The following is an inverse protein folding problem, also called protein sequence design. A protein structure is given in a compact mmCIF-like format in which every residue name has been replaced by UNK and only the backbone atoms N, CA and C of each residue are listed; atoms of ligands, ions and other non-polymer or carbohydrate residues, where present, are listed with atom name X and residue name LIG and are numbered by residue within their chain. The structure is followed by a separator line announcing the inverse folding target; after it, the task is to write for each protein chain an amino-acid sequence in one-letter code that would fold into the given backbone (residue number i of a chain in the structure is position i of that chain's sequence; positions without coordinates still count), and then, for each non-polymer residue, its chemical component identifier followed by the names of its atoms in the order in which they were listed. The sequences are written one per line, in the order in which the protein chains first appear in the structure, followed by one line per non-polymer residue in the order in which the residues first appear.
data_IF_798411567113
#
_entry.id   IF_798411567113
#
_cell.length_a   1.000
_cell.length_b   1.000
_cell.length_c   1.000
_cell.angle_alpha   90.00
_cell.angle_beta   90.00
_cell.angle_gamma   90.00
#
_symmetry.space_group_name_H-M   'P 1'
#
loop_
_entity.id
_entity.type
_entity.pdbx_description
1 polymer ?
#
# COMPACT_ATOMS: atom_id res chain seq x y z
N UNK A 1 22.47 3.96 -16.65
CA UNK A 1 23.26 2.64 -16.15
C UNK A 1 22.01 1.84 -16.17
N UNK A 2 21.85 0.71 -16.73
CA UNK A 2 21.04 -0.23 -17.04
C UNK A 2 20.91 -1.19 -16.35
N UNK A 3 19.81 -1.28 -15.32
CA UNK A 3 19.76 -2.62 -14.27
C UNK A 3 18.34 -3.49 -14.46
N UNK A 4 18.50 -4.73 -14.46
CA UNK A 4 17.47 -5.76 -14.71
C UNK A 4 17.14 -6.73 -13.72
N UNK A 5 15.57 -6.93 -13.35
CA UNK A 5 14.92 -7.56 -12.68
C UNK A 5 14.09 -8.40 -13.05
N UNK A 6 13.72 -9.58 -12.26
CA UNK A 6 12.56 -10.50 -13.07
C UNK A 6 11.71 -10.66 -11.81
N UNK A 7 10.18 -10.62 -12.06
CA UNK A 7 9.20 -11.01 -11.20
C UNK A 7 8.51 -12.20 -11.83
N UNK A 8 7.16 -12.73 -11.29
CA UNK A 8 6.18 -13.45 -11.73
C UNK A 8 4.65 -11.94 -11.95
N UNK A 9 4.57 -11.82 -13.30
CA UNK A 9 3.36 -10.80 -13.74
C UNK A 9 2.09 -10.87 -13.03
N UNK A 10 1.53 -12.27 -12.27
CA UNK A 10 0.44 -12.21 -11.45
C UNK A 10 0.40 -11.70 -10.70
N UNK A 11 1.43 -12.25 -9.82
CA UNK A 11 1.83 -11.51 -8.53
C UNK A 11 2.26 -10.23 -8.62
N UNK A 12 3.01 -9.74 -9.10
CA UNK A 12 3.20 -8.24 -9.18
C UNK A 12 1.90 -8.17 -9.57
N UNK A 13 1.10 -7.72 -10.56
CA UNK A 13 -0.02 -6.92 -11.13
C UNK A 13 -0.61 -7.05 -9.52
N UNK A 14 -0.82 -7.84 -9.03
CA UNK A 14 -2.10 -8.47 -7.27
C UNK A 14 -1.28 -7.59 -6.56
N UNK A 15 -0.14 -7.74 -6.37
CA UNK A 15 0.84 -6.38 -5.49
C UNK A 15 0.25 -5.24 -5.53
N UNK A 16 0.36 -4.78 -7.15
CA UNK A 16 0.79 -3.63 -7.19
C UNK A 16 -1.01 -2.70 -6.89
N UNK A 17 -2.16 -3.77 -7.42
CA UNK A 17 -3.32 -3.48 -7.53
C UNK A 17 -3.40 -3.34 -5.61
N UNK A 18 -3.17 -3.93 -4.93
CA UNK A 18 -3.67 -3.90 -3.46
C UNK A 18 -2.52 -2.74 -2.81
N UNK A 19 -1.56 -2.47 -3.39
CA UNK A 19 -0.87 -1.59 -2.44
C UNK A 19 -1.64 -0.46 -3.04
N UNK A 20 -1.98 0.02 -4.18
CA UNK A 20 -2.58 1.66 -4.71
C UNK A 20 -4.26 1.82 -4.34
N UNK A 21 -4.36 0.75 -2.99
CA UNK A 21 -5.68 1.27 -2.67
C UNK A 21 -5.75 2.39 -1.40
N UNK A 22 -4.54 2.48 -1.22
CA UNK A 22 -4.12 3.39 -0.54
C UNK A 22 -3.32 5.06 -0.87
N UNK A 23 -3.27 4.78 -2.17
CA UNK A 23 -3.39 5.69 -3.18
C UNK A 23 -4.52 6.93 -2.81
N UNK A 24 -4.11 8.26 -2.76
CA UNK A 24 -4.93 9.12 -3.01
C UNK A 24 -4.17 10.12 -3.59
N UNK A 25 -5.00 10.94 -4.33
CA UNK A 25 -4.41 12.74 -5.40
C UNK A 25 -3.99 13.67 -4.17
N UNK A 26 -2.62 13.87 -4.50
CA UNK A 26 -2.07 14.73 -3.58
C UNK A 26 -1.12 16.10 -4.78
N UNK A 27 -0.95 17.09 -3.71
CA UNK A 27 0.07 17.52 -4.79
C UNK A 27 1.41 17.28 -4.86
N UNK A 28 2.06 16.38 -3.88
CA UNK A 28 3.24 15.59 -4.27
C UNK A 28 3.10 14.95 -4.93
N UNK A 29 3.51 14.74 -6.31
CA UNK A 29 3.87 13.95 -7.29
C UNK A 29 3.60 12.13 -6.70
N UNK A 30 5.08 12.13 -5.73
CA UNK A 30 5.53 10.87 -5.81
C UNK A 30 4.32 9.70 -4.45
N UNK A 31 3.61 11.22 -3.57
CA UNK A 31 2.32 10.33 -2.70
C UNK A 31 1.21 9.55 -3.77
N UNK A 32 1.11 10.10 -4.98
CA UNK A 32 0.16 9.56 -5.97
C UNK A 32 0.15 7.90 -6.28
N UNK A 33 1.55 7.71 -6.40
CA UNK A 33 2.28 6.88 -7.43
C UNK A 33 3.00 5.63 -5.89
N UNK A 34 3.46 4.20 -6.87
CA UNK A 34 4.32 3.54 -6.15
C UNK A 34 5.69 3.31 -6.36
N UNK A 35 6.28 3.76 -4.76
CA UNK A 35 7.65 2.71 -5.02
C UNK A 35 7.42 1.18 -4.98
N UNK A 36 8.82 0.94 -6.17
CA UNK A 36 9.21 -0.52 -6.07
C UNK A 36 10.70 -0.11 -5.66
N UNK A 37 10.73 -1.44 -4.93
CA UNK A 37 12.20 -1.90 -4.47
C UNK A 37 12.60 -3.05 -4.50
N UNK A 38 13.97 -3.40 -5.51
CA UNK A 38 13.88 -4.86 -5.63
C UNK A 38 15.59 -4.88 -4.83
N UNK A 39 15.66 -5.67 -4.15
CA UNK A 39 16.95 -6.05 -3.27
C UNK A 39 16.87 -7.56 -2.38
N UNK A 40 18.28 -8.28 -2.57
CA UNK A 40 17.79 -9.88 -1.78
C UNK A 40 17.41 -10.58 -2.34
N UNK A 41 17.03 -10.58 -3.34
CA UNK A 41 15.64 -11.18 -3.91
C UNK A 41 14.21 -11.36 -4.00
N UNK A 42 13.76 -9.94 -3.65
CA UNK A 42 12.92 -9.83 -2.89
C UNK A 42 12.35 -8.35 -3.76
N UNK A 43 11.23 -8.14 -4.13
CA UNK A 43 10.26 -6.98 -4.62
C UNK A 43 9.53 -6.27 -3.61
N UNK A 44 9.19 -5.68 -3.40
CA UNK A 44 8.98 -4.33 -2.16
C UNK A 44 8.14 -3.48 -2.77
N UNK A 45 6.58 -3.68 -3.03
CA UNK A 45 5.64 -2.27 -3.62
C UNK A 45 5.38 -1.54 -2.22
N UNK A 46 5.42 -0.25 -2.25
CA UNK A 46 5.48 0.55 -1.45
C UNK A 46 4.36 1.65 -1.52
N UNK A 47 2.98 1.79 -0.61
CA UNK A 47 2.23 3.30 -1.05
C UNK A 47 2.05 3.49 0.06
N UNK A 48 1.93 4.79 0.03
CA UNK A 48 1.21 5.80 1.18
C UNK A 48 1.18 7.07 0.95
N UNK A 49 -0.45 7.42 1.95
CA UNK A 49 -0.82 8.82 2.06
C UNK A 49 -0.38 9.47 3.43
N UNK A 50 1.03 9.17 3.70
CA UNK A 50 1.50 9.61 4.91
C UNK A 50 1.49 8.65 6.01
N UNK A 51 -0.36 8.68 6.44
CA UNK A 51 -0.64 8.16 7.19
C UNK A 51 -0.95 6.74 7.25
N UNK A 52 -0.90 6.16 6.54
CA UNK A 52 -1.61 4.75 6.13
C UNK A 52 -0.22 4.54 5.16
N UNK A 53 0.69 3.49 5.45
CA UNK A 53 1.65 2.44 4.84
C UNK A 53 0.76 1.17 4.63
N UNK A 54 1.30 0.61 3.06
CA UNK A 54 0.66 -0.55 2.46
C UNK A 54 2.45 -1.16 1.54
N UNK A 55 2.72 -2.40 2.13
CA UNK A 55 3.84 -2.92 1.63
C UNK A 55 3.23 -4.27 1.23
N UNK A 56 3.89 -4.66 -0.24
CA UNK A 56 3.37 -5.92 -0.51
C UNK A 56 4.28 -6.47 -0.84
N UNK A 57 4.84 -7.43 -0.94
CA UNK A 57 6.15 -8.21 -1.27
C UNK A 57 6.55 -9.69 -2.10
N UNK A 58 6.91 -9.69 -2.70
CA UNK A 58 6.88 -10.75 -3.71
C UNK A 58 8.28 -11.28 -4.35
N UNK A 59 8.98 -12.57 -4.03
CA UNK A 59 9.69 -12.97 -4.56
C UNK A 59 10.35 -12.13 -6.19
N UNK A 60 11.55 -11.84 -6.59
CA UNK A 60 12.21 -10.93 -7.12
C UNK A 60 13.51 -12.37 -7.83
N UNK A 61 14.45 -11.62 -8.86
CA UNK A 61 15.58 -11.98 -9.38
C UNK A 61 16.32 -11.22 -9.89
N UNK A 62 17.42 -11.21 -10.19
CA UNK A 62 18.38 -10.00 -10.50
C UNK A 62 18.91 -8.75 -9.98
N UNK A 63 18.96 -7.71 -10.60
CA UNK A 63 19.45 -6.53 -10.02
C UNK A 63 18.75 -6.35 -8.55
N UNK A 64 19.60 -5.39 -7.49
CA UNK A 64 18.82 -4.67 -6.67
C UNK A 64 18.64 -3.24 -7.60
N UNK A 65 17.63 -2.53 -7.08
CA UNK A 65 17.05 -1.29 -8.45
C UNK A 65 16.02 -0.93 -7.42
N UNK A 66 15.75 0.48 -7.58
CA UNK A 66 14.49 1.10 -6.92
C UNK A 66 14.22 2.24 -7.81
N UNK A 67 12.91 2.32 -7.85
CA UNK A 67 12.49 3.67 -8.47
C UNK A 67 10.67 3.59 -8.54
N UNK A 68 10.19 5.26 -8.44
CA UNK A 68 9.20 5.08 -8.51
C UNK A 68 7.61 5.18 -9.71
N UNK A 69 6.83 4.75 -10.00
CA UNK A 69 6.00 5.16 -11.01
C UNK A 69 5.65 6.59 -11.16
N UNK A 70 5.69 6.71 -12.88
CA UNK A 70 4.88 8.01 -12.61
C UNK A 70 3.33 8.05 -13.08
N UNK A 71 3.30 6.84 -13.74
CA UNK A 71 1.76 6.87 -13.76
C UNK A 71 1.25 5.16 -13.18
N UNK A 72 1.14 5.13 -12.10
CA UNK A 72 0.75 3.79 -11.42
C UNK A 72 -0.55 3.11 -12.06
N UNK A 73 -1.79 3.90 -12.34
CA UNK A 73 -2.66 3.56 -12.89
C UNK A 73 -2.20 2.71 -14.45
N UNK A 74 -1.74 3.72 -15.40
CA UNK A 74 -1.55 2.89 -16.24
C UNK A 74 -0.42 1.77 -16.32
N UNK A 75 0.86 1.24 -15.53
CA UNK A 75 1.17 0.69 -14.96
C UNK A 75 0.48 -0.87 -14.78
N UNK A 76 -0.19 -0.54 -14.22
CA UNK A 76 -1.31 -1.20 -13.22
C UNK A 76 -2.40 -2.07 -14.80
N UNK A 77 -2.39 -0.83 -15.64
CA UNK A 77 -3.94 -1.53 -16.71
C UNK A 77 -2.78 -2.45 -17.53
N UNK A 78 -1.29 -2.17 -17.74
CA UNK A 78 -0.13 -2.89 -18.95
C UNK A 78 -0.15 -4.59 -18.25
N UNK A 79 0.22 -4.50 -17.00
CA UNK A 79 0.47 -5.47 -16.05
C UNK A 79 -0.88 -6.84 -15.74
N UNK A 80 -1.58 -6.04 -16.20
CA UNK A 80 -2.65 -7.10 -16.12
C UNK A 80 -2.83 -8.43 -17.68
N UNK A 81 -2.19 -7.18 -18.79
CA UNK A 81 -1.91 -8.13 -19.90
C UNK A 81 -0.49 -9.12 -19.83
N UNK A 82 0.03 -9.09 -19.24
CA UNK A 82 1.23 -10.29 -19.01
C UNK A 82 1.27 -11.09 -18.07
N UNK A 83 1.51 -12.51 -18.76
CA UNK A 83 1.58 -13.55 -17.92
C UNK A 83 2.73 -14.28 -18.03
N UNK A 84 2.87 -14.96 -16.70
CA UNK A 84 4.64 -15.68 -16.25
C UNK A 84 5.36 -14.55 -15.98
N UNK A 85 6.60 -15.05 -16.54
CA UNK A 85 7.86 -14.10 -16.10
C UNK A 85 8.03 -12.48 -16.69
N UNK A 86 7.81 -11.68 -15.79
CA UNK A 86 7.80 -10.26 -16.51
C UNK A 86 9.40 -10.15 -16.09
N UNK A 87 10.05 -9.19 -17.03
CA UNK A 87 11.35 -8.91 -17.24
C UNK A 87 11.34 -7.01 -16.47
N UNK A 88 12.05 -6.28 -15.47
CA UNK A 88 12.08 -5.18 -15.30
C UNK A 88 13.76 -4.83 -15.65
N UNK A 89 13.24 -3.98 -16.88
CA UNK A 89 14.73 -2.75 -17.03
C UNK A 89 14.66 -1.61 -16.86
N UNK A 90 15.41 -1.31 -16.19
CA UNK A 90 15.20 0.29 -15.46
C UNK A 90 16.40 0.74 -15.58
N UNK A 91 16.62 2.04 -16.69
CA UNK A 91 17.73 2.78 -17.14
C UNK A 91 17.58 4.15 -16.17
N UNK A 92 18.44 4.48 -15.77
CA UNK A 92 19.25 6.11 -15.82
C UNK A 92 20.34 6.67 -16.07
N UNK A 93 19.67 7.53 -16.89
CA UNK A 93 20.70 7.99 -18.25
C UNK A 93 20.54 9.83 -17.70
N UNK A 94 21.82 10.55 -18.12
CA UNK A 94 21.83 11.92 -18.07
C UNK A 94 22.16 12.14 -16.14
N UNK A 95 22.40 13.63 -16.31
CA UNK A 95 22.85 14.36 -15.08
C UNK A 95 21.55 15.21 -15.12
N UNK A 96 21.32 15.35 -13.50
CA UNK A 96 20.64 17.09 -13.33
C UNK A 96 19.27 17.09 -13.86
N UNK A 97 19.28 18.11 -15.01
CA UNK A 97 17.51 18.43 -14.89
C UNK A 97 17.69 17.62 -16.77
N UNK A 98 18.76 16.76 -17.00
CA UNK A 98 18.44 16.07 -17.90
C UNK A 98 18.53 14.61 -17.73
N UNK A 99 18.43 14.45 -16.45
CA UNK A 99 18.18 13.14 -15.91
C UNK A 99 17.05 12.20 -16.36
N UNK A 100 17.23 11.76 -17.24
CA UNK A 100 16.06 10.51 -17.48
C UNK A 100 16.13 8.95 -17.02
N UNK A 101 14.54 9.20 -16.40
CA UNK A 101 14.33 7.39 -15.43
C UNK A 101 13.41 6.82 -16.55
N UNK A 102 13.57 5.46 -17.09
CA UNK A 102 12.54 4.23 -17.64
C UNK A 102 12.60 3.53 -17.63
N UNK A 103 11.38 2.69 -17.22
CA UNK A 103 11.18 1.89 -16.77
C UNK A 103 10.65 0.73 -17.98
N UNK A 104 11.38 -0.20 -18.61
CA UNK A 104 10.72 -0.79 -19.53
C UNK A 104 10.38 -2.33 -19.20
N UNK A 105 9.35 -2.62 -19.27
CA UNK A 105 8.56 -3.92 -18.92
C UNK A 105 8.16 -4.96 -20.09
N UNK A 106 8.81 -5.84 -19.76
CA UNK A 106 8.66 -6.94 -21.20
C UNK A 106 8.09 -8.43 -20.44
N UNK A 107 7.42 -8.87 -21.66
CA UNK A 107 6.55 -10.16 -20.81
C UNK A 107 6.03 -10.70 -22.25
N UNK A 108 6.35 -11.92 -22.54
CA UNK A 108 6.18 -12.90 -23.61
C UNK A 108 6.41 -12.36 -25.45
N UNK A 109 7.56 -11.86 -24.98
CA UNK A 109 7.86 -10.73 -26.44
C UNK A 109 7.20 -9.66 -26.97
N UNK A 110 5.98 -8.92 -25.43
CA UNK A 110 5.77 -7.78 -25.57
C UNK A 110 6.16 -6.97 -24.70
N UNK A 111 6.26 -5.22 -25.31
CA UNK A 111 7.49 -3.99 -24.40
C UNK A 111 6.37 -3.67 -24.40
N UNK A 112 6.57 -2.85 -23.22
CA UNK A 112 6.13 -1.13 -22.66
C UNK A 112 6.82 -0.49 -21.62
N UNK A 113 7.42 0.54 -22.52
CA UNK A 113 8.03 1.48 -21.92
C UNK A 113 7.17 2.86 -20.65
N UNK A 114 7.83 2.89 -19.55
CA UNK A 114 7.47 3.84 -19.08
C UNK A 114 8.47 4.99 -18.08
N UNK A 115 7.78 6.19 -18.09
CA UNK A 115 8.50 6.95 -17.60
C UNK A 115 8.70 6.49 -16.06
N UNK A 116 10.10 6.82 -14.89
CA UNK A 116 10.03 6.34 -13.80
C UNK A 116 10.19 7.81 -12.89
N UNK A 117 10.19 7.63 -11.81
CA UNK A 117 10.82 8.54 -10.97
C UNK A 117 11.90 8.19 -9.86
N UNK A 118 12.84 9.02 -9.17
CA UNK A 118 13.52 8.87 -8.28
C UNK A 118 13.20 8.01 -7.09
N UNK A 119 13.68 6.79 -6.87
CA UNK A 119 13.32 6.93 -5.56
C UNK A 119 13.56 7.44 -3.88
N UNK A 120 14.54 7.75 -4.53
CA UNK A 120 15.17 8.72 -2.99
C UNK A 120 14.50 10.08 -2.81
N UNK A 121 13.13 10.24 -3.63
CA UNK A 121 12.39 11.14 -3.29
C UNK A 121 10.50 10.71 -2.67
N UNK A 122 10.85 9.39 -2.37
CA UNK A 122 9.55 8.58 -2.03
C UNK A 122 9.85 9.01 -0.12
N UNK A 123 8.81 9.13 0.43
CA UNK A 123 8.81 9.31 2.01
C UNK A 123 8.86 7.99 2.57
N UNK A 124 10.16 7.87 3.93
CA UNK A 124 10.43 7.01 4.56
C UNK A 124 9.47 6.40 5.57
N UNK A 125 8.82 5.13 5.41
CA UNK A 125 8.29 5.11 6.59
C UNK A 125 9.16 4.87 7.92
N UNK A 126 8.80 5.55 9.16
CA UNK A 126 9.66 5.79 10.79
C UNK A 126 9.23 4.10 11.00
N UNK A 127 10.34 3.94 11.86
CA UNK A 127 10.40 2.73 12.23
C UNK A 127 9.39 2.53 13.39
N UNK A 128 8.08 1.83 13.43
CA UNK A 128 7.31 1.51 14.54
C UNK A 128 7.65 1.06 15.68
N UNK A 129 7.64 2.04 16.85
CA UNK A 129 7.90 1.46 17.94
C UNK A 129 6.87 0.94 18.74
N UNK A 130 6.56 -0.64 18.58
CA UNK A 130 5.20 -1.21 19.24
C UNK A 130 5.53 -1.47 20.50
N UNK A 131 4.22 -0.81 21.31
CA UNK A 131 4.04 -0.61 22.57
C UNK A 131 3.67 -2.19 22.84
N UNK A 132 2.73 -2.55 22.34
CA UNK A 132 2.29 -4.01 22.52
C UNK A 132 1.97 -4.51 21.26
N UNK A 133 1.86 -5.97 20.99
CA UNK A 133 1.55 -6.51 19.92
C UNK A 133 0.17 -7.82 20.27
N UNK A 134 -0.28 -8.47 19.23
CA UNK A 134 -1.34 -9.35 19.14
C UNK A 134 -1.74 -10.35 17.96
N UNK A 135 -2.22 -10.87 18.10
CA UNK A 135 -2.29 -11.55 16.93
C UNK A 135 -4.12 -12.47 16.79
N UNK A 136 -4.30 -11.80 15.84
CA UNK A 136 -5.91 -12.07 15.73
C UNK A 136 -6.26 -12.67 14.43
N UNK A 137 -7.35 -13.66 13.87
CA UNK A 137 -7.86 -13.95 12.67
C UNK A 137 -8.41 -12.69 12.14
N UNK A 138 -8.01 -12.71 10.86
CA UNK A 138 -8.02 -11.19 9.95
C UNK A 138 -9.51 -11.38 9.52
N UNK A 139 -9.89 -12.68 9.50
CA UNK A 139 -11.54 -12.81 8.63
C UNK A 139 -12.78 -12.61 9.96
N UNK A 140 -12.23 -12.60 11.39
CA UNK A 140 -12.93 -12.50 12.41
C UNK A 140 -12.74 -10.54 12.51
N UNK A 141 -11.70 -10.33 12.25
CA UNK A 141 -11.62 -8.65 12.41
C UNK A 141 -12.21 -7.92 11.89
N UNK A 142 -12.48 -8.43 10.32
CA UNK A 142 -12.97 -7.79 9.32
C UNK A 142 -14.58 -7.79 8.75
N UNK A 143 -14.76 -8.70 9.46
CA UNK A 143 -16.45 -9.21 9.83
C UNK A 143 -16.78 -8.43 11.08
N UNK A 144 -16.49 -7.44 12.01
CA UNK A 144 -16.53 -7.20 13.07
C UNK A 144 -16.26 -5.49 12.74
N UNK A 145 -15.06 -5.34 11.94
CA UNK A 145 -15.17 -3.96 11.36
C UNK A 145 -15.99 -3.57 10.55
N UNK A 146 -16.64 -4.22 9.51
CA UNK A 146 -17.60 -4.36 8.68
C UNK A 146 -19.05 -4.24 9.56
N UNK A 147 -19.05 -4.86 10.46
CA UNK A 147 -21.02 -4.94 11.39
C UNK A 147 -20.65 -3.42 12.37
N UNK A 148 -19.54 -2.90 12.84
CA UNK A 148 -19.63 -1.52 13.27
C UNK A 148 -19.55 -0.36 12.53
N UNK A 149 -18.17 -0.68 11.51
CA UNK A 149 -17.69 0.64 10.55
C UNK A 149 -19.08 1.80 10.30
N UNK A 150 -20.11 1.12 9.78
CA UNK A 150 -21.30 2.19 9.28
C UNK A 150 -21.63 2.82 10.42
N UNK A 151 -21.45 3.00 11.86
CA UNK A 151 -21.43 3.80 12.70
C UNK A 151 -20.52 4.91 12.95
N UNK A 152 -19.43 4.58 12.16
CA UNK A 152 -18.10 5.62 12.26
C UNK A 152 -18.67 6.96 11.50
N UNK A 153 -18.62 8.07 11.96
CA UNK A 153 -18.58 9.31 11.43
C UNK A 153 -17.30 9.78 10.33
N UNK A 154 -17.86 10.17 9.77
CA UNK A 154 -17.17 10.41 8.00
C UNK A 154 -16.19 11.98 8.83
N UNK A 155 -14.58 11.67 8.62
CA UNK A 155 -13.35 12.69 9.15
C UNK A 155 -14.19 14.22 9.30
N UNK A 156 -14.96 14.46 7.77
CA UNK A 156 -14.84 16.16 7.47
C UNK A 156 -16.15 16.12 8.72
N UNK A 157 -17.34 15.68 9.02
CA UNK A 157 -18.29 16.05 9.87
C UNK A 157 -18.57 15.31 11.06
N UNK A 158 -17.37 15.48 11.92
CA UNK A 158 -17.53 15.10 13.37
C UNK A 158 -16.59 16.31 13.94
N UNK A 159 -16.83 17.04 15.30
CA UNK A 159 -16.34 17.54 15.87
C UNK A 159 -15.20 17.04 17.12
N UNK A 160 -15.34 15.68 16.89
CA UNK A 160 -14.77 14.81 17.66
C UNK A 160 -13.89 13.97 17.05
N UNK A 161 -12.45 13.58 17.35
CA UNK A 161 -11.31 12.94 16.42
C UNK A 161 -11.67 11.40 16.86
N UNK A 162 -12.32 11.07 17.75
CA UNK A 162 -12.64 9.40 17.98
C UNK A 162 -14.11 9.04 17.21
N UNK A 163 -14.81 10.09 16.75
CA UNK A 163 -16.18 9.19 16.22
C UNK A 163 -15.82 8.74 14.92
N UNK A 164 -14.65 9.06 14.35
CA UNK A 164 -14.42 8.59 12.56
C UNK A 164 -13.48 6.97 12.61
N UNK A 165 -13.45 6.79 13.93
CA UNK A 165 -13.19 5.32 14.18
C UNK A 165 -13.70 4.57 14.68
N UNK A 166 -13.29 2.62 14.27
CA UNK A 166 -13.40 2.32 14.97
C UNK A 166 -12.44 2.05 16.37
N UNK A 167 -13.08 1.54 17.48
CA UNK A 167 -12.30 1.31 18.96
C UNK A 167 -12.34 -0.36 18.97
N UNK A 168 -10.91 -0.41 19.42
CA UNK A 168 -10.87 -1.70 20.71
C UNK A 168 -10.83 -1.76 21.75
N UNK A 169 -11.13 -2.70 22.51
CA UNK A 169 -11.31 -2.57 24.14
C UNK A 169 -11.63 -4.21 24.81
N UNK A 170 -10.58 -4.64 24.82
CA UNK A 170 -10.76 -6.28 25.25
C UNK A 170 -11.42 -6.89 24.47
N UNK A 171 -12.51 -7.64 24.50
CA UNK A 171 -13.40 -8.74 23.73
C UNK A 171 -14.70 -7.25 22.43
N UNK A 172 -14.88 -6.04 22.66
CA UNK A 172 -15.12 -5.17 21.81
C UNK A 172 -14.86 -4.43 21.23
N UNK A 173 -15.25 -4.50 19.99
CA UNK A 173 -15.54 -3.80 18.71
C UNK A 173 -16.98 -2.65 18.70
N UNK A 174 -16.34 -1.53 18.67
CA UNK A 174 -17.33 -0.35 18.26
C UNK A 174 -17.44 0.47 17.67
N UNK A 175 -18.41 1.27 17.07
CA UNK A 175 -18.07 2.99 16.42
C UNK A 175 -18.88 3.51 16.64
N UNK A 176 -18.33 5.21 16.58
CA UNK A 176 -19.54 6.10 16.93
C UNK A 176 -19.48 7.06 16.59
N UNK A 177 -21.09 8.32 15.83
CA UNK A 177 -20.76 9.34 15.06
C UNK A 177 -21.38 10.16 16.03
N UNK A 178 -21.56 10.16 17.55
CA UNK A 178 -22.24 11.15 18.49
C UNK A 178 -23.83 11.39 17.73
N UNK A 179 -23.94 10.21 17.33
CA UNK A 179 -25.88 10.04 17.12
C UNK A 179 -26.23 8.35 17.15
N UNK A 180 -25.39 7.58 16.65
CA UNK A 180 -25.53 6.21 16.93
C UNK A 180 -24.10 5.73 17.29
N UNK A 181 -24.62 4.54 17.96
CA UNK A 181 -23.28 3.57 18.09
C UNK A 181 -23.74 2.05 17.92
N UNK A 182 -22.01 1.62 17.32
CA UNK A 182 -22.69 0.11 17.14
C UNK A 182 -21.76 -0.46 17.69
N UNK A 183 -21.84 -1.35 18.16
CA UNK A 183 -21.31 -2.67 19.18
C UNK A 183 -21.06 -4.08 19.30
N UNK A 184 -20.42 -4.46 18.84
CA UNK A 184 -19.94 -6.04 18.85
C UNK A 184 -19.24 -6.66 19.34
N UNK A 185 -18.98 -8.45 19.72
CA UNK A 185 -18.12 -8.80 20.52
C UNK A 185 -18.05 -9.93 19.83
N UNK A 186 -16.16 -10.11 20.58
CA UNK A 186 -15.51 -11.27 20.05
C UNK A 186 -14.58 -11.72 20.74
N UNK A 187 -14.75 -12.49 21.30
CA UNK A 187 -13.70 -13.04 22.43
C UNK A 187 -12.15 -13.57 21.54
N UNK A 188 -12.24 -13.78 20.55
CA UNK A 188 -11.17 -14.08 19.56
C UNK A 188 -9.87 -13.03 19.34
N UNK A 189 -10.69 -11.49 19.74
CA UNK A 189 -10.13 -10.24 18.91
C UNK A 189 -9.89 -9.66 20.57
N UNK A 190 -9.96 -10.27 21.53
CA UNK A 190 -8.85 -9.75 23.07
C UNK A 190 -7.78 -8.87 22.58
N UNK A 191 -8.05 -7.65 22.42
CA UNK A 191 -7.19 -6.37 22.45
C UNK A 191 -6.13 -6.11 24.12
N UNK A 192 -5.08 -6.62 24.02
CA UNK A 192 -4.31 -6.32 25.34
C UNK A 192 -4.39 -5.04 26.19
N UNK A 193 -4.49 -4.07 25.36
CA UNK A 193 -5.00 -2.41 25.64
C UNK A 193 -5.95 -1.85 24.43
N UNK A 194 -7.05 -1.14 24.91
CA UNK A 194 -7.62 -0.35 24.09
C UNK A 194 -7.18 0.69 22.88
N UNK A 195 -7.36 0.62 21.84
CA UNK A 195 -6.94 1.34 20.75
C UNK A 195 -7.74 1.69 19.52
N UNK A 196 -7.44 2.79 19.02
CA UNK A 196 -8.49 2.83 17.51
C UNK A 196 -7.92 3.39 16.58
N UNK A 197 -8.53 3.05 15.34
CA UNK A 197 -7.69 3.08 13.89
C UNK A 197 -9.51 3.49 13.27
N UNK A 198 -8.55 4.36 11.77
CA UNK A 198 -9.80 4.80 11.09
C UNK A 198 -10.27 3.79 10.24
N UNK A 199 -12.04 3.83 10.26
CA UNK A 199 -12.77 3.36 9.77
C UNK A 199 -12.04 2.99 8.18
N UNK A 200 -11.99 3.71 7.60
CA UNK A 200 -11.41 3.27 6.10
C UNK A 200 -9.91 2.73 5.51
N UNK A 201 -9.09 2.72 6.89
CA UNK A 201 -8.23 1.71 7.04
C UNK A 201 -8.19 0.46 6.98
N UNK A 202 -9.48 0.12 7.33
CA UNK A 202 -10.15 -1.39 7.45
C UNK A 202 -10.80 -2.18 7.09
N UNK A 203 -11.45 -1.35 6.02
CA UNK A 203 -12.79 -1.68 4.69
C UNK A 203 -11.77 -2.08 3.43
#
# INVERSE_FOLDING_TARGET
MIRKASVDAKAFSTALDQVSKVLRKSSIPVLSEVLVAISGGQCTLTATDIETWLFQKIPARGDDLSFVFRKTKDVAKACRLFDGELELEFSDTGEGKYRSLTLCMLCGGRAVEFEAMAAEDYPVCAPIKAKASFTVNAAALLKRVELVGYAAGKPASTERATCGNVQFSGKYVFALDGTRLACDTDESLMAPRPFMTYAESLS
#
